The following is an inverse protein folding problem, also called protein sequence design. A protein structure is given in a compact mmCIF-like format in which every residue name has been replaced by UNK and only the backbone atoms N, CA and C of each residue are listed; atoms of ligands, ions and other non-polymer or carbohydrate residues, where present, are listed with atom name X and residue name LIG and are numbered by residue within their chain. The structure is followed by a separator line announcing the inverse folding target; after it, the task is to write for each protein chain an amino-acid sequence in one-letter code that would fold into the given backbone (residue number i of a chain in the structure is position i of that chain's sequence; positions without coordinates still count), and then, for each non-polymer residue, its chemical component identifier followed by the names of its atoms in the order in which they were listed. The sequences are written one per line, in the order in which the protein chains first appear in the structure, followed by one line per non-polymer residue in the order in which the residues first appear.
data_IF_423872030388
#
_entry.id   IF_423872030388
#
_cell.length_a   1.000
_cell.length_b   1.000
_cell.length_c   1.000
_cell.angle_alpha   90.00
_cell.angle_beta   90.00
_cell.angle_gamma   90.00
#
_symmetry.space_group_name_H-M   'P 1'
#
loop_
_entity.id
_entity.type
_entity.pdbx_description
1 polymer ?
#
# COMPACT_ATOMS: atom_id res chain seq x y z
N UNK A 1 2.50 10.78 -12.38
CA UNK A 1 1.72 9.79 -11.76
C UNK A 1 1.62 8.21 -12.74
N UNK A 2 1.66 7.72 -12.74
CA UNK A 2 1.10 6.21 -13.64
C UNK A 2 -0.32 6.18 -13.92
N UNK A 3 -1.30 6.56 -13.28
CA UNK A 3 -2.86 6.67 -13.02
C UNK A 3 -2.92 8.07 -14.57
N UNK A 4 -2.31 9.14 -14.27
CA UNK A 4 -2.99 10.05 -15.27
C UNK A 4 -2.12 9.83 -16.75
N UNK A 5 -0.88 8.44 -16.65
CA UNK A 5 -0.33 7.90 -18.49
C UNK A 5 -1.18 7.17 -18.97
N UNK A 6 -1.84 6.23 -17.91
CA UNK A 6 -2.63 5.04 -18.51
C UNK A 6 -4.20 6.00 -19.03
N UNK A 7 -4.29 6.99 -18.29
CA UNK A 7 -5.31 7.54 -18.77
C UNK A 7 -5.62 8.49 -20.37
N UNK A 8 -4.52 8.58 -20.13
CA UNK A 8 -3.68 9.69 -21.40
C UNK A 8 -3.18 8.82 -22.44
N UNK A 9 -3.32 7.74 -22.29
CA UNK A 9 -3.12 6.74 -23.70
C UNK A 9 -1.80 6.60 -23.59
N UNK A 10 -0.53 7.21 -22.84
CA UNK A 10 0.59 7.05 -22.62
C UNK A 10 1.68 5.40 -22.24
N UNK A 11 0.27 5.16 -21.31
CA UNK A 11 0.85 3.76 -20.75
C UNK A 11 -0.21 2.77 -20.94
N UNK A 12 0.11 1.50 -20.61
CA UNK A 12 -1.42 0.32 -20.89
C UNK A 12 -1.51 -0.07 -19.70
N UNK A 13 -0.70 -0.53 -18.75
CA UNK A 13 -1.41 -0.65 -17.73
C UNK A 13 -0.51 -0.33 -16.18
N UNK A 14 -0.90 -0.48 -14.89
CA UNK A 14 -0.08 0.16 -13.69
C UNK A 14 -0.40 -1.25 -12.54
N UNK A 15 0.66 -1.74 -11.92
CA UNK A 15 0.46 -2.55 -10.83
C UNK A 15 -0.10 -1.52 -9.34
N UNK A 16 -1.11 -1.67 -8.80
CA UNK A 16 -1.50 -0.66 -8.08
C UNK A 16 -1.50 -1.14 -6.56
N UNK A 17 -1.57 -1.25 -5.41
CA UNK A 17 -1.86 -1.76 -3.98
C UNK A 17 -3.61 -1.21 -4.49
N UNK A 18 -4.43 -2.46 -3.67
CA UNK A 18 -5.48 -2.25 -3.68
C UNK A 18 -6.10 -0.91 -2.88
N UNK A 19 -5.53 -0.48 -2.17
CA UNK A 19 -6.03 0.74 -1.83
C UNK A 19 -6.00 2.12 -2.80
N UNK A 20 -5.33 1.74 -3.98
CA UNK A 20 -5.50 2.82 -4.52
C UNK A 20 -6.88 3.16 -5.90
N UNK A 21 -7.54 1.94 -5.57
CA UNK A 21 -8.45 1.46 -5.86
C UNK A 21 -9.56 2.58 -6.59
N UNK A 22 -9.90 3.56 -5.87
CA UNK A 22 -10.83 4.62 -5.38
C UNK A 22 -10.36 5.90 -6.63
N UNK A 23 -9.17 6.15 -6.20
CA UNK A 23 -7.95 7.33 -7.09
C UNK A 23 -7.72 6.91 -8.39
N UNK A 24 -7.71 5.78 -9.21
CA UNK A 24 -7.59 5.03 -9.96
C UNK A 24 -8.93 5.09 -10.86
N UNK A 25 -10.24 4.98 -10.10
CA UNK A 25 -11.56 5.25 -10.79
C UNK A 25 -11.69 6.89 -11.20
N UNK A 26 -11.22 7.39 -10.25
CA UNK A 26 -10.67 9.06 -10.31
C UNK A 26 -10.47 9.30 -11.98
N UNK A 27 -9.66 8.32 -11.81
CA UNK A 27 -8.52 8.55 -13.33
C UNK A 27 -9.57 7.84 -14.35
N UNK A 28 -10.92 7.60 -14.60
CA UNK A 28 -11.36 6.80 -15.59
C UNK A 28 -11.05 5.27 -15.75
N UNK A 29 -9.96 4.87 -14.54
CA UNK A 29 -9.23 3.71 -14.96
C UNK A 29 -10.52 2.10 -14.07
N UNK A 30 -9.82 1.13 -14.68
CA UNK A 30 -11.01 0.01 -14.20
C UNK A 30 -9.60 -0.95 -14.22
N UNK A 31 -9.93 -1.89 -12.87
CA UNK A 31 -9.29 -2.73 -12.71
C UNK A 31 -9.61 -4.30 -13.39
N UNK A 32 -8.57 -4.39 -14.53
CA UNK A 32 -8.44 -5.66 -15.66
C UNK A 32 -8.00 -6.74 -15.12
N UNK A 33 -7.19 -6.81 -13.83
CA UNK A 33 -6.92 -8.16 -13.28
C UNK A 33 -6.25 -8.24 -11.51
N UNK A 34 -6.40 -8.76 -11.45
CA UNK A 34 -6.00 -9.23 -9.26
C UNK A 34 -4.59 -10.10 -9.28
N UNK A 35 -3.82 -9.61 -9.04
CA UNK A 35 -2.55 -10.24 -8.61
C UNK A 35 -2.23 -10.24 -7.07
N UNK A 36 -2.20 -11.47 -6.80
CA UNK A 36 -2.27 -12.34 -5.78
C UNK A 36 -1.18 -13.11 -5.07
N UNK A 37 -0.35 -13.17 -4.43
CA UNK A 37 0.68 -13.86 -4.18
C UNK A 37 0.84 -15.21 -3.20
N UNK A 38 -0.29 -15.62 -2.30
CA UNK A 38 -0.85 -16.35 -1.71
C UNK A 38 -1.96 -16.47 -1.45
N UNK A 39 -2.14 -18.49 -1.30
CA UNK A 39 -3.82 -18.69 -1.37
C UNK A 39 -4.37 -18.39 -0.22
N UNK A 40 -3.67 -17.95 0.77
CA UNK A 40 -4.67 -17.41 2.09
C UNK A 40 -4.63 -15.74 2.53
N UNK A 41 -4.27 -15.01 1.65
CA UNK A 41 -4.99 -13.47 1.53
C UNK A 41 -4.69 -12.79 3.08
N UNK A 42 -4.00 -13.15 3.50
CA UNK A 42 -3.58 -12.88 4.82
C UNK A 42 -2.07 -11.60 4.59
N UNK A 43 -2.68 -9.98 4.93
CA UNK A 43 -1.83 -9.05 4.91
C UNK A 43 -2.04 -8.72 6.51
N UNK A 44 -0.54 -8.74 6.66
CA UNK A 44 -0.20 -8.59 8.39
C UNK A 44 0.70 -7.12 8.37
N UNK A 45 0.02 -6.20 8.89
CA UNK A 45 1.04 -4.67 9.32
C UNK A 45 1.87 -4.76 10.29
N UNK A 46 2.75 -4.50 10.66
CA UNK A 46 3.82 -4.65 11.59
C UNK A 46 4.65 -3.12 12.12
N UNK A 47 4.51 -2.65 13.15
CA UNK A 47 5.21 -1.71 13.62
C UNK A 47 6.58 -2.26 13.79
N UNK A 48 7.81 -1.72 13.31
CA UNK A 48 9.10 -1.98 13.88
C UNK A 48 9.69 -0.99 14.76
N UNK A 49 10.11 -1.31 16.13
CA UNK A 49 11.17 -0.52 16.55
C UNK A 49 12.57 -0.84 17.02
N UNK A 50 13.51 0.43 17.29
CA UNK A 50 14.90 0.12 17.84
C UNK A 50 14.39 -0.75 19.42
N UNK A 51 14.83 -1.62 19.83
CA UNK A 51 14.48 -2.24 21.04
C UNK A 51 15.25 -1.77 22.03
N UNK A 52 14.80 -1.32 23.08
CA UNK A 52 14.84 -0.42 24.28
C UNK A 52 14.03 0.91 24.49
N UNK A 53 13.84 1.22 23.38
CA UNK A 53 13.13 2.64 22.86
C UNK A 53 11.79 2.89 23.58
N UNK A 54 10.99 2.14 23.93
CA UNK A 54 9.85 2.17 24.85
C UNK A 54 8.57 2.24 24.01
N UNK A 55 8.97 2.31 22.78
CA UNK A 55 7.45 2.18 22.11
C UNK A 55 6.61 1.14 21.57
N UNK A 56 6.26 0.21 22.90
CA UNK A 56 5.46 -0.36 23.50
C UNK A 56 3.72 -0.54 22.75
N UNK A 57 3.64 0.71 22.63
CA UNK A 57 1.59 0.96 22.38
C UNK A 57 1.87 2.44 21.50
N UNK A 58 0.46 2.07 20.70
CA UNK A 58 0.85 3.68 19.78
C UNK A 58 0.53 4.86 20.23
N UNK A 59 -0.11 5.13 21.74
CA UNK A 59 0.04 6.40 22.23
C UNK A 59 1.48 6.79 22.27
N UNK A 60 2.36 6.04 22.49
CA UNK A 60 3.94 5.98 22.67
C UNK A 60 4.26 5.85 21.63
N UNK A 61 3.42 6.08 20.19
CA UNK A 61 4.18 6.78 18.86
C UNK A 61 4.24 8.59 18.89
N UNK A 62 3.50 8.81 19.20
CA UNK A 62 3.35 10.17 19.21
C UNK A 62 4.47 11.04 19.54
N UNK A 63 4.75 12.00 18.69
CA UNK A 63 5.91 12.84 18.69
C UNK A 63 6.54 12.10 17.70
N UNK A 64 7.02 10.77 17.51
CA UNK A 64 8.27 9.78 17.09
C UNK A 64 8.53 10.35 15.53
N UNK A 65 9.80 9.71 15.25
CA UNK A 65 9.95 9.81 13.99
C UNK A 65 9.26 8.79 13.03
N UNK A 66 8.91 8.77 12.15
CA UNK A 66 8.01 7.64 11.42
C UNK A 66 8.42 7.58 10.07
N UNK A 67 8.68 5.83 9.27
CA UNK A 67 8.94 5.75 7.85
C UNK A 67 7.89 4.97 7.67
N UNK A 68 6.95 4.81 6.45
CA UNK A 68 5.76 4.29 5.74
C UNK A 68 6.78 3.74 4.59
N UNK A 69 6.21 2.83 3.65
CA UNK A 69 6.75 2.39 2.60
C UNK A 69 6.18 2.82 1.78
N UNK A 70 4.76 3.44 1.63
CA UNK A 70 4.05 4.52 0.84
C UNK A 70 2.94 5.02 1.36
N UNK A 71 2.38 6.21 1.42
CA UNK A 71 1.30 7.11 1.76
C UNK A 71 0.29 6.47 1.45
N UNK A 72 -1.00 6.33 1.86
CA UNK A 72 -1.98 5.71 1.08
C UNK A 72 -2.32 4.07 1.20
N UNK A 73 -0.76 3.70 1.28
CA UNK A 73 -0.88 1.99 1.21
C UNK A 73 -0.80 1.91 2.23
N UNK A 74 -1.28 0.38 2.39
CA UNK A 74 -1.89 -0.35 4.04
C UNK A 74 -1.41 -0.11 4.80
N UNK A 75 -0.15 0.09 4.84
CA UNK A 75 0.70 0.33 6.12
C UNK A 75 0.56 1.77 6.89
N UNK A 76 -0.03 2.73 6.22
CA UNK A 76 -0.16 4.49 6.40
C UNK A 76 -2.12 4.53 6.75
N UNK A 77 -2.86 3.61 6.03
CA UNK A 77 -4.63 3.26 6.38
C UNK A 77 -4.48 2.54 7.81
N UNK A 78 -3.71 1.32 8.03
CA UNK A 78 -3.72 0.88 9.04
C UNK A 78 -3.35 1.47 10.23
N UNK A 79 -2.60 2.30 10.39
CA UNK A 79 -2.14 3.29 11.47
C UNK A 79 -2.85 3.78 11.71
N UNK A 80 -3.82 5.16 10.76
CA UNK A 80 -4.53 5.77 10.90
C UNK A 80 -6.21 5.37 11.30
N UNK A 81 -6.53 4.15 10.89
CA UNK A 81 -7.36 3.41 11.20
C UNK A 81 -7.40 2.77 12.84
N UNK A 82 -6.23 2.43 13.36
CA UNK A 82 -5.95 1.73 14.53
C UNK A 82 -6.11 3.67 15.48
N UNK A 83 -5.47 4.82 14.78
CA UNK A 83 -5.41 5.67 15.96
C UNK A 83 -6.92 6.09 16.22
N UNK A 84 -7.95 6.18 14.92
CA UNK A 84 -9.42 6.04 14.98
C UNK A 84 -9.91 5.20 16.05
N UNK A 85 -9.54 4.07 16.05
CA UNK A 85 -10.40 3.11 16.79
C UNK A 85 -9.71 3.44 18.06
N UNK A 86 -8.78 3.65 18.31
CA UNK A 86 -8.01 3.97 19.51
C UNK A 86 -9.00 5.23 20.23
N UNK A 87 -9.10 6.44 19.46
CA UNK A 87 -9.85 7.41 20.24
C UNK A 87 -8.57 8.68 19.69
N UNK A 88 -7.30 8.01 19.23
CA UNK A 88 -6.12 9.43 19.28
C UNK A 88 -6.61 10.59 17.81
N UNK A 89 -7.00 9.73 17.42
CA UNK A 89 -7.56 10.75 15.84
C UNK A 89 -9.05 10.84 16.15
N UNK A 90 -9.38 12.26 15.17
CA UNK A 90 -10.97 12.37 14.74
C UNK A 90 -11.17 11.69 13.86
N UNK A 91 -12.87 11.23 14.16
CA UNK A 91 -13.00 9.78 12.94
C UNK A 91 -13.61 10.31 11.89
N UNK A 92 -13.84 12.16 12.06
CA UNK A 92 -14.41 12.78 11.15
C UNK A 92 -13.43 13.58 10.09
N UNK A 93 -11.94 13.96 10.39
CA UNK A 93 -10.78 14.29 9.83
C UNK A 93 -10.81 12.98 8.98
N UNK A 94 -10.56 13.56 7.14
CA UNK A 94 -10.06 12.89 6.32
C UNK A 94 -9.30 13.53 5.58
N UNK A 95 -8.24 14.44 5.66
CA UNK A 95 -7.09 14.58 5.69
C UNK A 95 -6.61 13.67 6.28
N UNK A 96 -5.45 12.49 5.78
CA UNK A 96 -4.95 11.61 6.33
C UNK A 96 -3.44 12.24 6.75
N UNK A 97 -3.29 13.06 5.81
CA UNK A 97 -1.57 14.08 5.41
C UNK A 97 -1.56 14.85 7.21
N UNK A 98 -2.84 15.47 7.29
CA UNK A 98 -3.02 16.04 8.77
C UNK A 98 -2.86 15.42 9.99
N UNK A 99 -3.93 14.16 9.89
CA UNK A 99 -3.87 13.48 11.00
C UNK A 99 -2.21 12.81 11.34
N UNK A 100 -1.23 12.45 10.44
CA UNK A 100 0.12 11.74 10.31
C UNK A 100 1.15 12.85 10.73
N UNK A 101 0.88 14.31 9.62
CA UNK A 101 1.65 15.28 9.61
C UNK A 101 1.46 16.15 11.40
N UNK A 102 0.44 16.14 12.33
CA UNK A 102 0.33 16.42 13.51
C UNK A 102 0.91 15.08 14.77
N UNK A 103 0.81 14.08 14.26
CA UNK A 103 1.16 12.98 15.09
C UNK A 103 2.70 12.93 15.06
N UNK A 104 3.51 12.63 13.73
CA UNK A 104 4.63 12.20 14.36
C UNK A 104 5.46 13.73 14.16
N UNK A 105 6.68 13.87 14.67
CA UNK A 105 7.47 15.25 14.49
C UNK A 105 7.91 15.03 13.08
N UNK A 106 8.52 14.14 12.32
CA UNK A 106 8.73 13.97 11.06
C UNK A 106 8.52 12.49 10.79
N UNK A 107 8.18 12.51 9.23
CA UNK A 107 7.82 11.07 8.68
C UNK A 107 8.98 11.42 7.13
N UNK A 108 9.03 9.95 6.93
CA UNK A 108 9.14 9.77 5.29
C UNK A 108 8.02 8.39 4.74
N UNK A 109 6.48 9.21 3.96
CA UNK A 109 5.84 8.41 3.62
C UNK A 109 5.98 8.80 1.59
N UNK A 110 6.59 8.04 0.95
CA UNK A 110 6.86 8.25 -0.26
C UNK A 110 5.45 8.08 -1.08
N UNK A 111 5.03 9.20 -1.66
CA UNK A 111 3.47 9.86 -2.66
C UNK A 111 3.13 10.42 -2.00
N UNK A 112 3.04 10.97 -0.69
CA UNK A 112 2.43 11.94 -0.08
C UNK A 112 2.39 13.45 -0.41
N UNK A 113 3.52 13.99 -1.43
CA UNK A 113 3.60 15.13 -2.45
C UNK A 113 2.84 14.89 -3.63
N UNK A 114 2.12 13.82 -3.91
CA UNK A 114 1.19 13.85 -5.03
C UNK A 114 -0.07 14.95 -5.10
N UNK A 115 -0.60 15.29 -6.04
CA UNK A 115 -1.16 16.03 -5.89
C UNK A 115 -3.15 15.46 -5.63
N UNK A 116 -3.17 14.01 -5.87
CA UNK A 116 -4.18 13.20 -5.10
C UNK A 116 -4.11 13.12 -4.06
N UNK A 117 -3.25 13.35 -3.51
CA UNK A 117 -3.23 12.98 -1.60
C UNK A 117 -3.13 14.13 -0.78
N UNK A 118 -2.50 15.47 -1.47
CA UNK A 118 -2.18 16.89 -0.48
C UNK A 118 -1.91 17.34 -1.53
N UNK A 119 -3.21 17.97 -2.00
CA UNK A 119 -3.90 19.10 -2.85
C UNK A 119 -2.99 20.34 -2.62
N UNK A 120 -3.60 20.68 -1.43
CA UNK A 120 -2.66 21.69 -0.96
C UNK A 120 -1.55 22.03 -0.17
N UNK A 121 -1.01 20.89 -0.54
CA UNK A 121 0.83 20.86 -0.30
C UNK A 121 1.23 21.05 1.38
N UNK A 122 0.40 20.85 1.94
CA UNK A 122 0.24 21.49 3.60
C UNK A 122 1.55 20.63 4.45
N UNK A 123 1.20 19.04 3.98
CA UNK A 123 1.49 18.03 4.94
C UNK A 123 2.72 17.70 4.48
N UNK A 124 3.11 17.89 3.33
CA UNK A 124 4.40 17.35 2.68
C UNK A 124 6.02 17.55 3.01
N UNK A 125 5.86 18.43 4.13
CA UNK A 125 7.12 19.08 4.79
C UNK A 125 7.21 18.07 5.93
N UNK A 126 6.56 17.76 6.29
CA UNK A 126 6.68 16.57 7.38
C UNK A 126 6.31 15.18 6.85
N UNK A 127 5.59 15.30 6.11
CA UNK A 127 5.56 13.79 5.70
C UNK A 127 6.67 13.02 4.82
N UNK A 128 7.42 14.09 4.06
CA UNK A 128 8.66 13.65 3.79
C UNK A 128 10.13 14.38 3.88
N UNK A 129 10.08 14.44 5.64
CA UNK A 129 11.57 15.41 6.27
C UNK A 129 12.47 14.33 6.26
N UNK A 130 11.56 13.15 6.50
CA UNK A 130 13.12 12.01 6.64
C UNK A 130 13.18 11.33 5.22
N UNK A 131 12.79 11.38 4.33
CA UNK A 131 12.83 10.87 2.97
C UNK A 131 14.33 10.93 2.55
N UNK A 132 14.82 10.75 1.75
CA UNK A 132 16.08 10.20 1.10
C UNK A 132 16.02 9.56 -0.04
N UNK A 133 15.89 10.73 -1.54
CA UNK A 133 16.05 10.24 -3.04
C UNK A 133 17.70 9.64 -2.75
N UNK A 134 17.46 8.34 -3.05
CA UNK A 134 18.81 8.03 -3.68
C UNK A 134 19.46 8.42 -5.10
N UNK A 135 20.04 9.61 -4.91
CA UNK A 135 21.02 10.30 -6.00
C UNK A 135 21.20 9.66 -7.13
N UNK A 136 21.66 8.23 -6.83
CA UNK A 136 22.35 7.14 -7.86
C UNK A 136 21.58 6.01 -7.28
N UNK A 137 20.46 5.58 -8.38
CA UNK A 137 20.17 3.79 -8.11
C UNK A 137 20.73 3.08 -7.95
N UNK A 138 21.12 2.90 -6.47
CA UNK A 138 22.38 1.42 -6.29
C UNK A 138 21.97 -0.22 -7.27
N UNK A 139 22.54 0.21 -8.59
CA UNK A 139 22.73 -1.12 -8.59
C UNK A 139 22.17 -1.82 -8.12
N UNK A 140 21.01 -3.02 -8.07
CA UNK A 140 20.90 -4.01 -7.22
C UNK A 140 22.12 -5.19 -7.99
N UNK A 141 22.85 -5.57 -7.40
CA UNK A 141 24.12 -6.87 -8.48
C UNK A 141 22.52 -8.37 -8.14
N UNK A 142 22.30 -8.38 -9.60
CA UNK A 142 20.91 -9.64 -9.56
C UNK A 142 22.45 -10.89 -9.35
N UNK A 143 22.16 -11.17 -7.72
CA UNK A 143 23.20 -12.27 -7.48
C UNK A 143 23.49 -13.10 -8.43
N UNK A 144 24.47 -13.36 -8.62
CA UNK A 144 24.45 -14.43 -9.84
C UNK A 144 24.63 -15.66 -8.86
N UNK A 145 22.63 -16.79 -9.72
CA UNK A 145 22.67 -17.54 -9.20
C UNK A 145 23.83 -18.79 -9.36
N UNK A 146 25.04 -18.93 -8.11
CA UNK A 146 25.86 -19.31 -8.61
C UNK A 146 25.42 -20.82 -8.45
N UNK A 147 25.15 -22.02 -9.63
CA UNK A 147 25.13 -23.20 -9.27
C UNK A 147 26.62 -23.89 -8.88
N UNK A 148 26.33 -23.85 -7.67
CA UNK A 148 27.27 -25.26 -7.34
C UNK A 148 26.99 -26.19 -7.59
N UNK A 149 27.08 -27.03 -8.75
CA UNK A 149 27.54 -28.33 -8.66
C UNK A 149 28.20 -29.14 -7.39
N UNK A 150 27.41 -29.16 -6.45
CA UNK A 150 27.71 -30.27 -5.27
C UNK A 150 26.83 -31.81 -5.97
N UNK A 151 27.83 -32.61 -5.85
CA UNK A 151 26.77 -33.69 -6.01
C UNK A 151 26.57 -34.24 -4.33
N UNK A 152 25.06 -33.80 -3.91
CA UNK A 152 24.50 -33.87 -3.16
C UNK A 152 23.12 -34.64 -3.19
N UNK A 153 23.07 -35.50 -3.25
CA UNK A 153 21.67 -36.34 -3.88
C UNK A 153 20.61 -36.38 -2.53
N UNK A 154 19.35 -35.85 -2.07
CA UNK A 154 18.68 -36.10 -1.75
C UNK A 154 17.14 -36.24 -2.65
N UNK A 155 16.69 -37.54 -2.88
CA UNK A 155 15.54 -37.35 -3.73
C UNK A 155 14.17 -36.68 -2.94
N UNK A 156 13.95 -35.50 -3.57
CA UNK A 156 12.28 -35.33 -3.43
C UNK A 156 11.55 -35.29 -5.02
N UNK A 157 10.57 -36.40 -5.44
CA UNK A 157 9.79 -36.33 -6.54
C UNK A 157 9.25 -35.06 -6.98
N UNK A 158 9.42 -34.55 -8.18
CA UNK A 158 8.89 -33.62 -9.00
C UNK A 158 7.14 -33.56 -8.44
N UNK A 159 6.81 -32.33 -7.87
CA UNK A 159 5.80 -32.23 -7.77
C UNK A 159 4.96 -31.60 -9.25
N UNK A 160 3.87 -32.48 -9.45
CA UNK A 160 3.35 -32.76 -10.82
C UNK A 160 2.85 -30.64 -10.80
N UNK A 161 3.42 -30.46 -12.38
CA UNK A 161 3.34 -28.82 -12.47
C UNK A 161 1.68 -29.17 -13.10
N UNK A 162 0.87 -28.27 -12.13
CA UNK A 162 -0.44 -28.13 -12.52
C UNK A 162 -0.20 -26.75 -13.72
N UNK A 163 -0.75 -27.75 -14.48
CA UNK A 163 -1.12 -27.09 -16.16
C UNK A 163 -1.20 -25.32 -15.98
N UNK A 164 -0.39 -24.74 -16.38
CA UNK A 164 -0.73 -23.65 -17.12
C UNK A 164 -2.04 -23.37 -17.62
N UNK A 165 -3.15 -22.81 -16.69
CA UNK A 165 -4.32 -22.41 -17.18
C UNK A 165 -4.44 -21.64 -18.58
N UNK A 166 -4.53 -21.55 -20.05
CA UNK A 166 -3.99 -20.88 -20.83
C UNK A 166 -5.08 -19.35 -20.48
N UNK A 167 -4.22 -18.62 -21.22
CA UNK A 167 -4.72 -16.72 -21.30
C UNK A 167 -5.92 -16.68 -21.20
N UNK A 168 -6.95 -16.35 -19.63
CA UNK A 168 -8.14 -15.99 -20.04
C UNK A 168 -8.46 -14.51 -21.53
N UNK A 169 -8.80 -14.63 -22.39
CA UNK A 169 -9.10 -13.43 -23.39
C UNK A 169 -10.31 -12.57 -22.61
N UNK A 170 -10.75 -11.54 -21.88
CA UNK A 170 -11.06 -10.92 -21.94
C UNK A 170 -11.26 -10.26 -20.42
N UNK A 171 -12.15 -9.33 -19.81
CA UNK A 171 -12.19 -9.26 -18.11
C UNK A 171 -12.81 -10.78 -17.36
N UNK A 172 -12.06 -10.91 -16.82
CA UNK A 172 -12.15 -12.21 -15.92
C UNK A 172 -13.58 -12.04 -15.29
N UNK A 173 -14.71 -12.79 -15.37
CA UNK A 173 -15.81 -13.31 -14.99
C UNK A 173 -16.09 -13.25 -13.55
N UNK A 174 -15.00 -12.98 -12.70
CA UNK A 174 -15.28 -13.16 -11.69
C UNK A 174 -14.95 -11.02 -11.09
N UNK A 175 -14.41 -10.49 -11.94
CA UNK A 175 -14.35 -9.10 -12.33
C UNK A 175 -16.20 -8.65 -12.24
N UNK A 176 -17.02 -9.18 -12.47
CA UNK A 176 -18.14 -8.56 -12.87
C UNK A 176 -18.94 -8.67 -11.36
N UNK A 177 -19.28 -7.42 -10.96
CA UNK A 177 -19.61 -7.02 -9.50
C UNK A 177 -20.93 -7.83 -9.45
N UNK A 178 -20.76 -8.56 -8.10
CA UNK A 178 -21.76 -9.22 -7.96
C UNK A 178 -22.07 -8.25 -6.81
N UNK A 179 -23.10 -7.59 -6.54
CA UNK A 179 -23.60 -6.77 -5.91
C UNK A 179 -24.40 -7.37 -4.39
N UNK A 180 -23.70 -7.92 -3.52
CA UNK A 180 -23.86 -9.33 -2.93
C UNK A 180 -22.48 -9.56 -1.70
N UNK A 181 -22.09 -8.60 -1.32
CA UNK A 181 -21.03 -8.24 -0.54
C UNK A 181 -21.71 -7.46 1.07
N UNK A 182 -22.40 -7.64 1.90
CA UNK A 182 -23.20 -7.07 2.92
C UNK A 182 -22.35 -7.02 4.07
N UNK A 183 -21.23 -6.59 3.59
CA UNK A 183 -20.15 -6.17 5.16
C UNK A 183 -21.10 -5.21 6.16
N UNK A 184 -21.03 -5.24 7.31
CA UNK A 184 -21.61 -4.17 7.96
C UNK A 184 -20.24 -2.97 8.28
N UNK A 185 -19.93 -2.19 7.13
CA UNK A 185 -18.86 -1.47 7.09
C UNK A 185 -19.30 -0.38 7.76
N UNK A 186 -19.46 0.49 8.99
CA UNK A 186 -20.06 1.44 9.65
C UNK A 186 -18.92 2.69 9.15
N UNK A 187 -19.87 3.08 8.39
CA UNK A 187 -20.65 4.12 7.60
C UNK A 187 -19.17 5.50 7.58
N UNK A 188 -19.16 5.45 9.47
CA UNK A 188 -18.77 6.59 9.93
C UNK A 188 -17.57 6.55 10.02
N UNK A 189 -16.77 5.29 9.85
CA UNK A 189 -15.61 4.98 9.49
C UNK A 189 -14.19 5.12 8.28
N UNK A 190 -15.22 5.31 7.76
CA UNK A 190 -14.60 5.62 5.83
C UNK A 190 -15.22 6.98 5.73
N UNK A 191 -13.59 7.78 5.72
CA UNK A 191 -13.70 9.14 4.53
C UNK A 191 -13.80 9.13 3.10
N UNK A 192 -14.44 7.34 2.53
CA UNK A 192 -14.78 7.28 1.20
C UNK A 192 -16.05 7.36 1.03
N UNK A 193 -16.84 7.73 2.72
CA UNK A 193 -18.89 8.13 2.34
C UNK A 193 -18.62 9.36 3.07
N UNK A 194 -17.97 10.45 2.50
CA UNK A 194 -18.51 12.06 2.97
C UNK A 194 -18.83 12.41 1.26
N UNK A 195 -20.16 12.55 1.16
CA UNK A 195 -20.99 12.76 -0.03
C UNK A 195 -20.18 14.18 -0.53
N UNK A 196 -19.97 14.12 -2.12
CA UNK A 196 -20.17 15.31 -2.61
C UNK A 196 -21.06 15.10 -3.73
#
# INVERSE_FOLDING_TARGET
NCLREISADRADFAGIDSNYGYLARQSNLAAALYQETEKEKYSSVVVLTKEGKGHDRFEKLRNAKACFPEFGGIASIAFVNVGRSRGIFDRNECDYGHLMSEFFSESCAPGSRDDLHDPTGEHAENLCALCRYAEKPTPRELGTYQATDDEGLNTDSPLEDDAEEPPVEGIDPALRQNDGIGGSIDRNVLCAAADT
#
